data_IF_597902088997
#
_entry.id   IF_597902088997
#
_cell.length_a   1.000
_cell.length_b   1.000
_cell.length_c   1.000
_cell.angle_alpha   90.00
_cell.angle_beta   90.00
_cell.angle_gamma   90.00
#
_symmetry.space_group_name_H-M   'P 1'
#
loop_
_entity.id
_entity.type
_entity.pdbx_description
1 polymer ?
#
# COMPACT_ATOMS: atom_id res chain seq x y z
N UNK A 1 -0.59 18.75 -19.91
CA UNK A 1 0.31 18.17 -18.90
C UNK A 1 -0.66 17.67 -17.70
N UNK A 2 -1.11 16.54 -17.37
CA UNK A 2 -2.37 16.17 -16.88
C UNK A 2 -1.85 16.37 -15.17
N UNK A 3 -2.31 17.09 -14.18
CA UNK A 3 -2.37 17.59 -12.91
C UNK A 3 -2.63 16.72 -12.42
N UNK A 4 -1.80 15.38 -12.14
CA UNK A 4 -2.29 14.47 -10.36
C UNK A 4 -2.28 15.37 -9.40
N UNK A 5 -3.18 15.20 -9.18
CA UNK A 5 -3.21 15.99 -7.34
C UNK A 5 -3.69 14.58 -6.57
N UNK A 6 -2.42 13.99 -6.15
CA UNK A 6 -2.26 12.86 -5.18
C UNK A 6 -2.46 13.88 -3.73
N UNK A 7 -3.38 13.82 -3.36
CA UNK A 7 -3.77 14.21 -1.77
C UNK A 7 -2.33 13.72 -1.07
N UNK A 8 -1.56 14.49 -0.44
CA UNK A 8 -0.41 14.45 0.33
C UNK A 8 -0.77 13.70 1.55
N UNK A 9 -0.47 12.47 1.53
CA UNK A 9 -0.25 10.94 2.24
C UNK A 9 0.76 11.01 2.80
N UNK A 10 0.94 10.94 4.08
CA UNK A 10 2.59 10.76 4.61
C UNK A 10 2.87 9.63 4.02
N UNK A 11 4.29 9.19 3.94
CA UNK A 11 4.58 7.33 3.95
C UNK A 11 4.04 6.42 4.99
N UNK A 12 3.82 7.20 5.91
CA UNK A 12 3.36 6.29 7.47
C UNK A 12 2.26 6.14 7.12
N UNK A 13 1.48 6.56 6.83
CA UNK A 13 -0.28 7.14 6.61
C UNK A 13 -0.65 5.85 5.50
N UNK A 14 -0.43 5.68 4.41
CA UNK A 14 -0.39 4.95 3.37
C UNK A 14 0.15 3.60 3.62
N UNK A 15 1.17 3.18 4.62
CA UNK A 15 1.85 2.16 4.81
C UNK A 15 0.96 1.85 6.24
N UNK A 16 0.56 2.42 6.80
CA UNK A 16 -0.74 1.84 8.32
C UNK A 16 -2.07 1.43 7.35
N UNK A 17 -2.55 1.95 6.64
CA UNK A 17 -4.03 1.88 6.10
C UNK A 17 -3.41 0.59 4.34
N UNK A 18 -2.57 0.62 3.97
CA UNK A 18 -1.84 -1.03 3.26
C UNK A 18 -2.00 -1.81 4.39
N UNK A 19 -1.48 -1.97 4.96
CA UNK A 19 -1.44 -3.01 6.15
C UNK A 19 -2.73 -2.96 6.92
N UNK A 20 -3.31 -2.68 7.01
CA UNK A 20 -4.98 -2.73 7.78
C UNK A 20 -5.70 -3.43 6.60
N UNK A 21 -5.15 -3.10 5.54
CA UNK A 21 -6.41 -4.01 4.13
C UNK A 21 -5.41 -5.17 3.98
N UNK A 22 -4.13 -5.79 4.04
CA UNK A 22 -3.91 -6.67 4.30
C UNK A 22 -4.03 -7.62 5.51
N UNK A 23 -3.72 -6.82 6.62
CA UNK A 23 -4.66 -7.71 7.93
C UNK A 23 -5.88 -8.09 7.88
N UNK A 24 -6.67 -7.51 6.90
CA UNK A 24 -8.06 -7.78 7.01
C UNK A 24 -8.34 -8.71 6.00
N UNK A 25 -8.00 -8.54 4.61
CA UNK A 25 -8.25 -9.45 3.51
C UNK A 25 -7.68 -10.91 3.51
N UNK A 26 -6.59 -10.84 4.34
CA UNK A 26 -5.45 -12.20 4.20
C UNK A 26 -4.88 -12.82 5.55
N UNK A 27 -5.61 -11.98 6.62
CA UNK A 27 -5.84 -12.53 8.32
C UNK A 27 -4.03 -12.19 8.65
N UNK A 28 -3.23 -11.47 7.80
CA UNK A 28 -2.07 -11.32 8.03
C UNK A 28 -1.52 -10.18 9.73
N UNK A 29 -1.06 -11.27 9.98
CA UNK A 29 0.06 -9.97 10.96
C UNK A 29 0.95 -9.29 10.56
N UNK A 30 0.65 -8.25 11.36
CA UNK A 30 1.64 -7.14 11.21
C UNK A 30 3.26 -7.25 10.35
N UNK A 31 4.03 -7.96 11.31
CA UNK A 31 5.59 -8.59 10.51
C UNK A 31 4.73 -9.01 9.17
N UNK A 32 4.01 -9.85 8.96
CA UNK A 32 4.10 -10.61 7.72
C UNK A 32 3.56 -9.31 6.65
N UNK A 33 2.54 -8.44 7.09
CA UNK A 33 2.07 -7.39 6.34
C UNK A 33 2.92 -6.66 5.84
N UNK A 34 4.31 -6.32 6.73
CA UNK A 34 5.27 -5.09 6.48
C UNK A 34 6.15 -6.25 5.21
N UNK A 35 6.45 -7.33 5.48
CA UNK A 35 7.39 -8.24 4.95
C UNK A 35 6.65 -8.29 3.11
N UNK A 36 5.71 -8.46 3.18
CA UNK A 36 4.47 -8.84 2.18
C UNK A 36 4.66 -7.50 1.28
N UNK A 37 4.77 -6.29 2.04
CA UNK A 37 4.65 -4.93 1.20
C UNK A 37 5.89 -4.72 0.40
N UNK A 38 7.03 -5.06 1.65
CA UNK A 38 8.49 -4.72 1.39
C UNK A 38 9.19 -6.27 -0.35
N UNK A 39 8.54 -6.80 0.33
CA UNK A 39 8.52 -7.79 -0.84
C UNK A 39 8.29 -7.70 -2.41
N UNK A 40 7.22 -6.64 -2.01
CA UNK A 40 6.02 -6.35 -3.61
C UNK A 40 6.98 -5.37 -4.15
N UNK A 41 7.27 -4.34 -3.53
CA UNK A 41 7.79 -3.22 -3.60
C UNK A 41 9.63 -3.53 -4.38
N UNK A 42 9.95 -4.33 -3.51
CA UNK A 42 11.66 -5.05 -4.17
C UNK A 42 11.08 -5.66 -5.76
N UNK A 43 9.93 -6.28 -5.50
CA UNK A 43 9.92 -7.53 -7.30
C UNK A 43 9.07 -6.00 -8.15
N UNK A 44 8.29 -5.39 -7.64
CA UNK A 44 7.96 -4.38 -8.45
C UNK A 44 9.36 -2.99 -8.63
N UNK A 45 10.24 -2.89 -8.46
CA UNK A 45 11.25 -2.07 -8.18
C UNK A 45 10.37 -0.54 -7.51
N UNK A 46 9.84 -0.63 -7.42
CA UNK A 46 8.64 0.33 -6.52
C UNK A 46 9.08 0.91 -4.96
N UNK A 47 8.75 2.01 -4.92
CA UNK A 47 9.13 2.34 -3.25
C UNK A 47 7.90 2.01 -2.18
N UNK A 48 7.74 1.45 -0.95
CA UNK A 48 6.63 0.74 -0.05
C UNK A 48 5.53 1.93 -0.27
N UNK A 49 5.73 2.99 -0.41
CA UNK A 49 4.77 3.99 -0.46
C UNK A 49 4.09 4.02 -1.61
N UNK A 50 4.80 3.88 -2.64
CA UNK A 50 4.31 3.49 -3.96
C UNK A 50 3.43 2.46 -4.12
N UNK A 51 3.50 1.31 -3.14
CA UNK A 51 3.49 -0.13 -3.76
C UNK A 51 1.81 0.04 -2.52
N UNK A 52 2.00 0.66 -1.60
CA UNK A 52 0.88 0.90 -0.49
C UNK A 52 0.14 1.88 -0.64
N UNK A 53 0.39 2.65 -1.88
CA UNK A 53 -0.75 3.77 -2.86
C UNK A 53 -1.68 2.88 -3.71
N UNK A 54 -0.72 1.60 -4.01
CA UNK A 54 -1.12 0.84 -5.37
C UNK A 54 -2.30 0.21 -5.00
N UNK A 55 -1.87 -0.76 -3.50
CA UNK A 55 -2.68 -1.69 -2.59
C UNK A 55 -4.05 -1.09 -2.68
N UNK A 56 -3.85 0.16 -1.79
CA UNK A 56 -5.14 1.41 -1.43
C UNK A 56 -5.81 1.85 -2.52
N UNK A 57 -5.36 1.93 -3.53
CA UNK A 57 -6.18 2.16 -4.92
C UNK A 57 -7.00 0.85 -5.09
N UNK A 58 -6.45 -0.09 -5.62
CA UNK A 58 -6.88 -1.62 -5.96
C UNK A 58 -8.12 -1.84 -5.20
N UNK A 59 -7.95 -1.85 -3.91
CA UNK A 59 -8.54 -1.70 -2.89
C UNK A 59 -10.10 -1.21 -2.55
N UNK A 60 -9.70 -0.16 -3.15
CA UNK A 60 -11.20 1.66 -3.26
C UNK A 60 -11.61 1.11 -4.21
N UNK A 61 -11.20 0.49 -5.60
CA UNK A 61 -11.68 0.05 -6.82
C UNK A 61 -12.91 -0.80 -6.58
N UNK A 62 -12.51 -1.96 -5.53
CA UNK A 62 -13.42 -2.44 -5.45
C UNK A 62 -14.52 -2.61 -4.59
N UNK A 63 -15.18 -1.29 -4.37
CA UNK A 63 -16.28 -0.66 -3.70
C UNK A 63 -16.75 0.47 -4.41
#
# INVERSE_FOLDING_TARGET
MPLVNGGVFTQTALFDKAKGILMKQRHLEEDEAYGSLRKLAMTRGKTIAQVSQDLIDSASLLF
#
